data_IF_515786940908
#
_entry.id   IF_515786940908
#
_cell.length_a   1.000
_cell.length_b   1.000
_cell.length_c   1.000
_cell.angle_alpha   90.00
_cell.angle_beta   90.00
_cell.angle_gamma   90.00
#
_symmetry.space_group_name_H-M   'P 1'
#
loop_
_entity.id
_entity.type
_entity.pdbx_description
1 polymer ?
#
# COMPACT_ATOMS: atom_id res chain seq x y z
N UNK A 1 -16.88 10.01 34.97
CA UNK A 1 -16.03 8.77 34.35
C UNK A 1 -16.11 7.80 33.42
N UNK A 2 -16.93 7.42 32.85
CA UNK A 2 -17.79 6.40 32.39
C UNK A 2 -17.57 7.05 30.53
N UNK A 3 -18.13 8.27 30.46
CA UNK A 3 -17.35 8.90 29.05
C UNK A 3 -16.14 8.58 28.96
N UNK A 4 -15.21 9.15 29.21
CA UNK A 4 -14.11 9.20 28.65
C UNK A 4 -13.42 7.73 28.86
N UNK A 5 -13.51 6.56 29.64
CA UNK A 5 -13.10 5.53 29.31
C UNK A 5 -13.61 5.04 28.11
N UNK A 6 -15.19 5.23 27.55
CA UNK A 6 -15.88 4.60 26.44
C UNK A 6 -14.61 5.32 25.36
N UNK A 7 -14.39 6.62 25.39
CA UNK A 7 -13.91 7.53 24.26
C UNK A 7 -12.89 6.95 24.12
N UNK A 8 -12.13 6.77 25.45
CA UNK A 8 -10.85 6.07 24.73
C UNK A 8 -10.48 4.33 24.03
N UNK A 9 -11.60 3.45 24.81
CA UNK A 9 -11.47 2.48 23.99
C UNK A 9 -12.43 2.66 22.30
N UNK A 10 -13.08 3.40 22.23
CA UNK A 10 -13.19 3.52 20.93
C UNK A 10 -12.04 4.23 20.22
N UNK A 11 -11.21 5.14 20.60
CA UNK A 11 -9.82 5.30 19.80
C UNK A 11 -8.98 4.32 19.86
N UNK A 12 -8.93 3.24 20.75
CA UNK A 12 -7.99 2.23 20.49
C UNK A 12 -8.41 1.18 19.60
N UNK A 13 -9.96 0.84 19.90
CA UNK A 13 -10.43 0.19 18.52
C UNK A 13 -10.10 0.89 17.25
N UNK A 14 -10.26 2.21 16.80
CA UNK A 14 -10.37 2.87 15.67
C UNK A 14 -8.83 2.51 15.52
N UNK A 15 -7.90 3.00 16.01
CA UNK A 15 -6.59 2.53 15.74
C UNK A 15 -6.29 0.90 15.32
N UNK A 16 -6.60 -0.01 16.32
CA UNK A 16 -6.82 -1.46 15.82
C UNK A 16 -6.85 -1.46 14.06
N UNK A 17 -8.43 -1.41 14.22
CA UNK A 17 -8.94 -1.78 13.21
C UNK A 17 -8.55 -0.99 11.62
N UNK A 18 -8.00 0.41 12.02
CA UNK A 18 -7.05 1.30 10.84
C UNK A 18 -5.66 0.47 10.96
N UNK A 19 -5.02 0.25 11.79
CA UNK A 19 -3.92 -0.80 11.42
C UNK A 19 -3.77 -2.19 10.64
N UNK A 20 -5.02 -2.80 11.11
CA UNK A 20 -5.39 -4.37 10.52
C UNK A 20 -5.64 -3.89 9.09
N UNK A 21 -6.48 -2.83 8.77
CA UNK A 21 -7.65 -2.63 7.22
C UNK A 21 -6.06 -2.10 6.28
N UNK A 22 -5.06 -1.30 7.00
CA UNK A 22 -3.62 -0.82 6.63
C UNK A 22 -3.22 -2.22 6.34
N UNK A 23 -2.81 -3.52 6.91
CA UNK A 23 -1.82 -4.48 6.09
C UNK A 23 -2.75 -5.37 5.19
N UNK A 24 -4.21 -4.82 5.21
CA UNK A 24 -4.95 -6.02 4.32
C UNK A 24 -4.75 -5.37 3.33
N UNK A 25 -5.07 -4.21 2.94
CA UNK A 25 -4.84 -3.01 1.80
C UNK A 25 -3.23 -3.42 0.92
N UNK A 26 -2.48 -3.23 1.87
CA UNK A 26 -1.00 -3.09 1.33
C UNK A 26 -0.98 -4.98 1.07
N UNK A 27 -1.38 -5.94 1.43
CA UNK A 27 -1.15 -7.43 0.77
C UNK A 27 -2.37 -7.66 -0.53
N UNK A 28 -3.25 -6.55 -0.69
CA UNK A 28 -4.53 -6.88 -1.92
C UNK A 28 -3.59 -6.07 -3.20
N UNK A 29 -3.53 -4.75 -2.69
CA UNK A 29 -1.98 -3.83 -3.53
C UNK A 29 -1.08 -4.94 -4.34
N UNK A 30 -0.15 -5.40 -3.51
CA UNK A 30 0.80 -6.41 -3.72
C UNK A 30 0.38 -7.49 -4.78
N UNK A 31 -0.93 -7.83 -4.44
CA UNK A 31 -1.16 -9.27 -5.68
C UNK A 31 -2.11 -8.50 -6.43
N UNK A 32 -2.52 -7.56 -6.61
CA UNK A 32 -2.82 -6.65 -7.72
C UNK A 32 -1.95 -6.78 -8.74
N UNK A 33 -0.62 -5.72 -8.31
CA UNK A 33 0.51 -5.33 -9.22
C UNK A 33 1.54 -6.84 -9.41
N UNK A 34 1.10 -7.73 -8.60
CA UNK A 34 1.99 -9.21 -9.34
C UNK A 34 1.20 -9.35 -9.98
N UNK A 35 -0.29 -9.33 -10.09
CA UNK A 35 -1.24 -10.16 -10.92
C UNK A 35 -1.57 -9.35 -12.43
N UNK A 36 -1.12 -8.27 -12.43
CA UNK A 36 -1.68 -7.16 -13.47
C UNK A 36 -0.20 -7.24 -14.48
N UNK A 37 0.82 -7.58 -13.55
CA UNK A 37 2.60 -7.70 -14.26
C UNK A 37 2.55 -9.09 -15.38
N UNK A 38 1.62 -9.96 -14.35
CA UNK A 38 1.37 -11.15 -15.08
C UNK A 38 0.68 -11.34 -16.02
N UNK A 39 -0.60 -10.27 -16.14
CA UNK A 39 -1.26 -10.61 -16.80
C UNK A 39 -0.68 -9.97 -18.16
N UNK A 40 -0.91 -8.92 -17.81
CA UNK A 40 -0.23 -7.72 -19.18
C UNK A 40 1.06 -7.47 -19.40
N UNK A 41 1.95 -7.70 -18.88
CA UNK A 41 3.86 -7.39 -18.90
C UNK A 41 4.50 -8.81 -19.52
N UNK A 42 3.86 -9.68 -18.41
CA UNK A 42 4.67 -11.16 -18.84
C UNK A 42 4.22 -11.54 -20.29
N UNK A 43 3.09 -11.53 -21.32
CA UNK A 43 2.95 -11.68 -22.59
C UNK A 43 3.55 -11.09 -23.66
N UNK A 44 3.91 -9.76 -23.05
CA UNK A 44 4.27 -8.63 -24.06
C UNK A 44 6.28 -8.79 -23.88
N UNK A 45 6.61 -9.61 -22.98
CA UNK A 45 8.50 -9.59 -22.69
C UNK A 45 8.54 -10.70 -23.45
N UNK A 46 7.93 -11.94 -23.98
CA UNK A 46 8.60 -13.20 -23.90
C UNK A 46 8.79 -13.89 -22.22
N UNK A 47 8.28 -15.62 -23.12
CA UNK A 47 8.29 -16.51 -21.69
C UNK A 47 9.54 -16.58 -21.23
N UNK A 48 10.87 -16.09 -21.52
CA UNK A 48 12.23 -16.62 -20.90
C UNK A 48 12.52 -14.91 -19.70
N UNK A 49 11.77 -14.03 -19.82
CA UNK A 49 12.37 -13.20 -19.00
C UNK A 49 11.61 -12.69 -17.33
N UNK A 50 11.43 -13.93 -16.78
CA UNK A 50 10.74 -13.86 -15.35
C UNK A 50 12.09 -12.86 -14.77
N UNK A 51 13.12 -12.23 -14.91
CA UNK A 51 13.71 -11.50 -14.59
C UNK A 51 13.37 -9.96 -14.94
N UNK A 52 12.64 -9.55 -15.24
CA UNK A 52 12.40 -8.41 -16.32
C UNK A 52 11.15 -8.15 -15.86
N UNK A 53 9.92 -9.05 -15.82
CA UNK A 53 8.82 -8.75 -14.91
C UNK A 53 9.55 -8.50 -13.29
N UNK A 54 10.03 -9.31 -12.75
CA UNK A 54 10.24 -8.51 -11.32
C UNK A 54 11.31 -7.57 -11.37
N UNK A 55 11.83 -7.38 -12.48
CA UNK A 55 12.41 -5.50 -12.55
C UNK A 55 11.35 -4.38 -12.78
N UNK A 56 10.44 -4.71 -13.55
CA UNK A 56 9.18 -3.83 -13.79
C UNK A 56 8.28 -4.09 -12.40
N UNK A 57 8.22 -4.97 -11.63
CA UNK A 57 7.76 -4.98 -10.47
C UNK A 57 8.29 -4.23 -9.32
N UNK A 58 9.51 -4.10 -9.33
CA UNK A 58 10.35 -3.24 -8.38
C UNK A 58 10.58 -2.15 -8.48
N UNK A 59 10.40 -1.52 -9.88
CA UNK A 59 10.47 0.16 -10.30
C UNK A 59 9.06 0.47 -10.11
N UNK A 60 7.51 0.18 -10.18
CA UNK A 60 6.29 0.29 -9.85
C UNK A 60 6.05 0.49 -8.59
N UNK A 61 6.74 -0.55 -7.96
CA UNK A 61 6.45 -0.25 -6.06
C UNK A 61 7.09 0.52 -5.59
N UNK A 62 7.88 0.58 -5.80
CA UNK A 62 9.10 1.70 -5.64
C UNK A 62 8.81 2.66 -5.78
N UNK A 63 8.25 3.43 -6.78
CA UNK A 63 7.55 4.31 -8.01
C UNK A 63 6.02 5.22 -7.10
N UNK A 64 5.13 3.64 -6.63
CA UNK A 64 4.63 4.12 -5.84
C UNK A 64 4.94 4.31 -4.54
N UNK A 65 5.22 3.99 -3.73
CA UNK A 65 5.45 3.95 -2.60
C UNK A 65 6.28 5.58 -2.58
N UNK A 66 7.03 5.86 -3.19
CA UNK A 66 7.91 6.98 -3.22
C UNK A 66 6.89 8.47 -3.63
N UNK A 67 5.43 7.93 -4.41
CA UNK A 67 4.43 8.98 -4.33
C UNK A 67 3.73 9.08 -3.69
N UNK A 68 3.35 8.06 -2.70
CA UNK A 68 2.57 7.90 -1.68
C UNK A 68 2.98 8.75 -0.43
N UNK A 69 4.50 8.36 -0.34
CA UNK A 69 5.62 9.18 0.69
C UNK A 69 5.34 10.65 0.48
N UNK A 70 5.71 11.23 -0.73
CA UNK A 70 5.81 12.59 -0.97
C UNK A 70 4.65 13.51 -0.90
N UNK A 71 3.53 12.56 -1.10
CA UNK A 71 1.92 12.78 -0.96
C UNK A 71 1.63 13.32 0.28
N UNK A 72 2.21 12.21 0.94
CA UNK A 72 1.81 12.80 2.73
C UNK A 72 2.84 13.55 3.40
N UNK A 73 3.81 13.33 2.77
CA UNK A 73 4.84 14.58 3.05
C UNK A 73 4.32 15.85 3.19
N UNK A 74 3.45 16.31 2.20
CA UNK A 74 2.74 17.72 1.14
C UNK A 74 1.65 17.75 2.10
N UNK A 75 1.17 16.77 2.58
CA UNK A 75 -0.06 16.76 3.40
C UNK A 75 0.30 17.01 4.94
N UNK A 76 1.47 16.59 5.37
CA UNK A 76 1.60 16.96 6.57
C UNK A 76 1.90 18.97 6.80
N UNK A 77 3.17 19.25 5.90
CA UNK A 77 3.33 20.51 5.53
C UNK A 77 2.15 21.53 5.45
N UNK A 78 1.20 20.86 4.88
CA UNK A 78 -0.14 21.94 4.51
C UNK A 78 -1.31 21.77 6.06
N UNK A 79 -0.64 20.68 7.19
CA UNK A 79 -1.60 20.82 8.19
C UNK A 79 -1.28 21.49 9.65
N UNK A 80 0.13 21.25 8.90
CA UNK A 80 1.38 22.30 10.26
C UNK A 80 1.65 23.57 9.91
#
# INVERSE_FOLDING_TARGET
MSKKIHLEVIRKMTSLTTSALGLVAALAWNELIKNFIDTFIKPLVGTGSVLISQLIYAVIVTALAVFITLQLSRLEQKLK
#
